data_IF_283241818425
#
_entry.id   IF_283241818425
#
_cell.length_a   1.000
_cell.length_b   1.000
_cell.length_c   1.000
_cell.angle_alpha   90.00
_cell.angle_beta   90.00
_cell.angle_gamma   90.00
#
_symmetry.space_group_name_H-M   'P 1'
#
loop_
_entity.id
_entity.type
_entity.pdbx_description
1 polymer ?
#
# COMPACT_ATOMS: atom_id res chain seq x y z
N UNK A 1 -3.67 10.81 -1.88
CA UNK A 1 -3.71 11.39 -3.13
C UNK A 1 -2.66 9.80 -4.46
N UNK A 2 -3.66 8.97 -5.07
CA UNK A 2 -3.04 8.10 -5.77
C UNK A 2 -2.51 9.12 -6.64
N UNK A 3 -1.10 8.97 -7.18
CA UNK A 3 -0.26 9.73 -8.30
C UNK A 3 -1.76 9.55 -9.21
N UNK A 4 -1.35 10.91 -9.94
CA UNK A 4 -2.76 10.68 -11.73
C UNK A 4 -1.71 9.38 -12.77
N UNK A 5 -2.64 8.07 -12.45
CA UNK A 5 -1.98 7.70 -13.43
C UNK A 5 -2.65 7.75 -14.38
N UNK A 6 -2.04 8.01 -15.33
CA UNK A 6 -2.67 8.26 -16.58
C UNK A 6 -4.40 8.23 -16.82
N UNK A 7 -5.12 9.14 -17.34
CA UNK A 7 -6.43 8.71 -17.32
C UNK A 7 -6.45 7.73 -18.04
N UNK A 8 -7.75 7.09 -17.90
CA UNK A 8 -8.04 5.85 -18.43
C UNK A 8 -7.95 5.70 -19.86
N UNK A 9 -7.87 6.43 -20.60
CA UNK A 9 -8.14 6.47 -21.83
C UNK A 9 -6.64 5.64 -23.22
N UNK A 10 -5.72 5.28 -22.07
CA UNK A 10 -4.65 4.77 -22.83
C UNK A 10 -4.18 3.41 -22.16
N UNK A 11 -5.11 2.50 -22.64
CA UNK A 11 -4.85 1.52 -22.21
C UNK A 11 -4.54 0.01 -23.04
N UNK A 12 -3.62 0.86 -23.71
CA UNK A 12 -1.55 -0.12 -24.07
C UNK A 12 -1.41 -0.53 -22.57
N UNK A 13 -1.09 -1.62 -23.25
CA UNK A 13 -0.52 -2.66 -22.12
C UNK A 13 1.30 -1.53 -22.51
N UNK A 14 1.41 -0.61 -22.64
CA UNK A 14 3.14 -0.02 -22.86
C UNK A 14 3.56 0.39 -21.53
N UNK A 15 4.80 -0.31 -21.07
CA UNK A 15 5.70 0.26 -19.98
C UNK A 15 5.48 1.75 -19.76
N UNK A 16 5.34 2.49 -18.62
CA UNK A 16 6.03 3.92 -18.18
C UNK A 16 7.18 4.08 -18.99
N UNK A 17 7.52 4.98 -19.84
CA UNK A 17 8.76 5.47 -20.23
C UNK A 17 9.34 7.00 -20.28
N UNK A 18 8.52 7.46 -19.15
CA UNK A 18 7.98 9.46 -19.16
C UNK A 18 6.82 9.56 -18.42
N UNK A 19 6.96 10.15 -17.31
CA UNK A 19 6.05 10.61 -16.16
C UNK A 19 6.15 12.07 -15.87
N UNK A 20 6.01 13.22 -16.55
CA UNK A 20 7.11 14.17 -16.01
C UNK A 20 6.00 14.72 -14.33
N UNK A 21 5.08 14.53 -14.72
CA UNK A 21 4.00 15.01 -13.05
C UNK A 21 5.48 14.03 -11.71
N UNK A 22 5.55 12.76 -12.02
CA UNK A 22 6.12 12.05 -11.30
C UNK A 22 7.85 12.21 -10.64
N UNK A 23 8.52 12.86 -12.01
CA UNK A 23 9.58 13.59 -12.02
C UNK A 23 9.62 14.75 -11.15
N UNK A 24 8.68 16.04 -11.47
CA UNK A 24 8.99 17.04 -10.91
C UNK A 24 8.58 16.68 -9.30
N UNK A 25 8.11 15.84 -8.50
CA UNK A 25 7.35 15.60 -7.49
C UNK A 25 8.61 14.58 -6.91
N UNK A 26 9.05 13.91 -7.75
CA UNK A 26 10.39 13.29 -7.20
C UNK A 26 11.91 14.17 -7.14
N UNK A 27 11.81 14.95 -7.67
CA UNK A 27 12.96 16.33 -7.99
C UNK A 27 12.78 16.92 -6.70
N UNK A 28 11.42 17.71 -6.13
CA UNK A 28 11.15 18.72 -5.45
C UNK A 28 11.80 17.59 -3.80
N UNK A 29 11.31 16.73 -3.96
CA UNK A 29 12.24 15.54 -2.72
C UNK A 29 13.11 15.54 -2.45
N UNK A 30 13.58 15.24 -3.95
CA UNK A 30 15.77 15.01 -3.87
C UNK A 30 15.77 16.51 -3.19
N UNK A 31 15.59 17.72 -4.02
CA UNK A 31 16.10 18.88 -3.94
C UNK A 31 16.21 19.57 -2.31
N UNK A 32 14.83 18.50 -1.52
CA UNK A 32 15.18 19.06 -0.17
C UNK A 32 15.58 17.69 0.72
N UNK A 33 16.02 16.90 0.81
CA UNK A 33 16.32 16.04 1.01
C UNK A 33 17.81 16.39 1.87
N UNK A 34 18.13 15.70 2.92
CA UNK A 34 19.85 15.83 3.46
C UNK A 34 20.27 15.01 3.73
N UNK A 35 21.59 14.94 3.76
CA UNK A 35 22.50 13.60 3.69
C UNK A 35 22.61 13.27 5.25
N UNK A 36 22.07 11.67 5.51
CA UNK A 36 21.84 11.39 6.85
C UNK A 36 20.42 11.18 7.22
N UNK A 37 18.92 11.90 6.60
CA UNK A 37 18.31 11.64 6.37
C UNK A 37 17.16 10.94 6.27
N UNK A 38 17.61 9.44 5.56
CA UNK A 38 17.20 8.68 5.18
C UNK A 38 17.48 8.27 3.74
N UNK A 39 16.48 7.90 3.05
CA UNK A 39 16.26 7.60 1.70
C UNK A 39 15.04 7.89 1.17
N UNK A 40 14.60 7.60 -0.15
CA UNK A 40 13.61 8.09 -0.99
C UNK A 40 12.71 6.76 -1.76
N UNK A 41 12.13 6.09 -1.13
CA UNK A 41 11.01 4.81 -1.23
C UNK A 41 10.23 4.98 -2.29
N UNK A 42 9.71 4.61 -3.26
CA UNK A 42 9.00 4.58 -4.38
C UNK A 42 7.80 3.06 -4.01
N UNK A 43 6.56 3.44 -3.86
CA UNK A 43 5.46 2.67 -3.44
C UNK A 43 4.55 2.19 -5.33
N UNK A 44 4.37 1.11 -5.52
CA UNK A 44 4.00 0.71 -6.35
C UNK A 44 2.87 -0.59 -5.90
N UNK A 45 1.66 -0.14 -6.37
CA UNK A 45 0.38 -1.53 -6.58
C UNK A 45 0.90 -1.99 -7.51
N UNK A 46 -0.14 -3.58 -7.69
CA UNK A 46 0.62 -4.38 -8.76
C UNK A 46 0.08 -4.10 -10.30
N UNK A 47 -0.84 -2.99 -10.36
CA UNK A 47 -0.84 -2.39 -11.87
C UNK A 47 0.05 -1.60 -11.97
N UNK A 48 0.77 -0.73 -11.30
CA UNK A 48 1.79 -0.36 -11.44
C UNK A 48 3.10 -0.87 -11.44
N UNK A 49 3.35 -1.76 -11.09
CA UNK A 49 4.53 -2.52 -11.41
C UNK A 49 4.07 -3.95 -12.65
N UNK A 50 3.10 -3.55 -13.22
CA UNK A 50 3.10 -3.77 -14.60
C UNK A 50 3.18 -3.19 -15.68
N UNK A 51 3.15 -1.81 -15.30
CA UNK A 51 3.71 -0.65 -15.91
C UNK A 51 4.87 -0.65 -15.86
N UNK A 52 5.47 -0.73 -15.17
CA UNK A 52 7.01 -0.40 -14.93
C UNK A 52 7.56 0.91 -14.25
N UNK A 53 6.82 0.77 -13.59
CA UNK A 53 6.87 2.10 -12.65
C UNK A 53 7.53 2.10 -11.64
N UNK A 54 8.29 0.90 -10.87
CA UNK A 54 9.43 0.48 -9.66
C UNK A 54 10.62 0.88 -10.57
N UNK A 55 10.96 0.18 -12.00
CA UNK A 55 11.83 0.02 -12.78
C UNK A 55 12.40 1.47 -13.29
N UNK A 56 11.43 2.44 -13.73
CA UNK A 56 11.40 3.45 -14.08
C UNK A 56 11.68 4.77 -12.65
N UNK A 57 11.53 4.54 -11.55
CA UNK A 57 11.38 4.76 -10.40
C UNK A 57 13.53 5.07 -9.84
N UNK A 58 13.54 3.59 -10.24
CA UNK A 58 15.19 3.35 -10.05
C UNK A 58 15.78 4.21 -11.50
N UNK A 59 15.32 3.88 -12.88
CA UNK A 59 16.47 3.84 -13.36
C UNK A 59 16.67 5.18 -14.00
N UNK A 60 15.53 6.30 -13.71
CA UNK A 60 15.67 7.64 -14.28
C UNK A 60 15.22 8.31 -13.17
N UNK A 61 14.47 8.27 -12.11
CA UNK A 61 14.76 8.81 -11.06
C UNK A 61 15.47 8.92 -10.06
N UNK A 62 16.38 7.95 -9.67
CA UNK A 62 16.90 7.27 -8.91
C UNK A 62 16.63 7.31 -7.41
N UNK A 63 15.54 6.86 -7.21
CA UNK A 63 14.94 6.24 -5.77
C UNK A 63 16.15 4.87 -5.53
N UNK A 64 15.85 5.34 -4.13
CA UNK A 64 17.24 4.57 -3.50
C UNK A 64 16.49 3.02 -3.09
N UNK A 65 15.20 2.82 -2.97
CA UNK A 65 14.23 1.98 -2.19
C UNK A 65 12.90 1.75 -3.48
N UNK A 66 12.19 0.54 -3.04
CA UNK A 66 11.23 0.25 -4.03
C UNK A 66 10.47 -0.22 -3.14
N UNK A 67 9.36 -0.07 -2.65
CA UNK A 67 7.96 -1.39 -2.14
C UNK A 67 6.81 -1.82 -2.52
N UNK A 68 6.88 -3.01 -3.25
CA UNK A 68 6.04 -3.67 -3.52
C UNK A 68 4.70 -3.64 -2.75
N UNK A 69 3.51 -3.19 -2.97
CA UNK A 69 2.50 -2.82 -2.17
C UNK A 69 1.39 -4.38 -2.70
N UNK A 70 1.55 -5.26 -1.92
CA UNK A 70 0.57 -6.20 -1.77
C UNK A 70 -0.56 -6.32 -1.33
N UNK A 71 -0.78 -5.41 -0.26
CA UNK A 71 -1.93 -4.62 -0.05
C UNK A 71 -2.03 -3.81 0.84
N UNK A 72 -3.23 -2.92 1.54
CA UNK A 72 -3.57 -2.04 2.05
C UNK A 72 -4.27 -2.31 3.76
N UNK A 73 -4.33 -1.68 4.87
CA UNK A 73 -5.55 -1.76 5.64
C UNK A 73 -6.70 -2.47 5.64
N UNK A 74 -7.54 -1.90 5.39
CA UNK A 74 -8.36 -2.18 4.62
C UNK A 74 -8.69 -2.88 3.35
N UNK A 75 -7.86 -3.55 2.25
CA UNK A 75 -7.65 -3.97 0.60
C UNK A 75 -7.08 -5.26 0.90
N UNK A 76 -7.06 -5.95 1.52
CA UNK A 76 -6.15 -7.02 1.35
C UNK A 76 -6.89 -8.18 0.48
N UNK A 77 -7.88 -7.80 -0.45
CA UNK A 77 -8.02 -8.54 -1.64
C UNK A 77 -7.89 -7.24 -2.79
N UNK A 78 -7.43 -5.96 -2.60
CA UNK A 78 -7.82 -5.12 -3.51
C UNK A 78 -8.55 -3.94 -3.18
N UNK A 79 -8.65 -2.82 -4.01
CA UNK A 79 -9.68 -2.12 -4.02
C UNK A 79 -10.94 -2.29 -4.69
N UNK A 80 -11.85 -1.98 -4.45
CA UNK A 80 -13.07 -2.30 -4.91
C UNK A 80 -13.63 -1.02 -5.94
N UNK A 81 -13.75 -1.35 -7.46
CA UNK A 81 -13.89 -0.40 -8.54
C UNK A 81 -15.06 -0.93 -8.99
N UNK A 82 -16.04 -0.31 -8.96
CA UNK A 82 -17.14 0.20 -10.28
C UNK A 82 -16.86 0.20 -11.24
N UNK A 83 -17.31 -0.49 -12.49
CA UNK A 83 -17.18 -0.42 -13.52
C UNK A 83 -18.51 -0.70 -14.30
N UNK A 84 -19.32 0.15 -14.99
CA UNK A 84 -20.59 0.46 -15.62
C UNK A 84 -20.47 0.42 -17.46
N UNK A 85 -19.11 0.12 -17.52
CA UNK A 85 -19.01 -0.35 -19.13
C UNK A 85 -18.48 -2.13 -19.40
N UNK A 86 -18.95 -2.76 -20.47
CA UNK A 86 -18.46 -4.25 -20.51
C UNK A 86 -17.35 -4.80 -20.85
N UNK A 87 -17.20 -3.28 -22.22
CA UNK A 87 -15.71 -3.84 -23.13
C UNK A 87 -14.70 -3.26 -21.71
N UNK A 88 -14.91 -2.60 -21.39
CA UNK A 88 -13.77 -1.97 -20.04
C UNK A 88 -13.28 -3.22 -18.97
N UNK A 89 -14.56 -3.72 -18.77
CA UNK A 89 -14.66 -4.78 -17.89
C UNK A 89 -14.07 -5.92 -17.77
N UNK A 90 -14.54 -6.24 -19.50
CA UNK A 90 -13.33 -7.57 -20.44
C UNK A 90 -11.85 -7.41 -20.29
N UNK A 91 -11.55 -5.65 -20.74
CA UNK A 91 -10.57 -5.19 -20.97
C UNK A 91 -9.73 -5.67 -19.57
N UNK A 92 -10.59 -5.56 -18.73
CA UNK A 92 -9.94 -5.96 -17.32
C UNK A 92 -9.53 -6.71 -16.87
N UNK A 93 -10.29 -7.83 -16.71
CA UNK A 93 -10.18 -9.13 -16.83
C UNK A 93 -9.40 -9.60 -17.37
N UNK A 94 -8.87 -9.92 -18.50
CA UNK A 94 -7.79 -9.96 -20.31
C UNK A 94 -6.68 -9.68 -19.31
N UNK A 95 -6.57 -8.17 -18.51
CA UNK A 95 -5.44 -7.96 -17.98
C UNK A 95 -5.45 -8.73 -16.16
N UNK A 96 -5.84 -9.37 -15.82
CA UNK A 96 -5.66 -10.58 -15.17
C UNK A 96 -6.08 -10.39 -13.77
N UNK A 97 -7.32 -9.25 -13.94
CA UNK A 97 -8.28 -8.70 -12.41
C UNK A 97 -8.72 -9.40 -12.77
N UNK A 98 -9.48 -9.65 -11.06
CA UNK A 98 -10.79 -10.50 -10.70
C UNK A 98 -12.09 -9.54 -11.08
N UNK A 99 -12.76 -9.90 -12.20
CA UNK A 99 -13.99 -8.89 -12.62
C UNK A 99 -15.24 -9.50 -12.33
N UNK A 100 -16.22 -9.32 -11.15
CA UNK A 100 -17.57 -9.61 -10.63
C UNK A 100 -18.34 -8.78 -11.13
N UNK A 101 -19.50 -9.60 -11.56
CA UNK A 101 -19.63 -10.58 -12.15
C UNK A 101 -19.47 -11.28 -13.23
N UNK A 102 -18.67 -12.07 -14.02
CA UNK A 102 -18.00 -12.20 -15.29
C UNK A 102 -18.33 -11.64 -16.55
N UNK A 103 -17.36 -10.74 -17.25
CA UNK A 103 -18.26 -10.17 -18.02
C UNK A 103 -18.02 -10.68 -19.57
N UNK A 104 -17.47 -12.68 -19.69
CA UNK A 104 -17.34 -12.68 -21.10
C UNK A 104 -18.40 -13.73 -21.04
N UNK A 105 -19.38 -13.88 -19.59
CA UNK A 105 -20.15 -15.21 -19.67
C UNK A 105 -20.92 -14.57 -20.39
N UNK A 106 -22.11 -14.82 -21.19
CA UNK A 106 -23.36 -14.66 -22.46
C UNK A 106 -24.34 -13.80 -21.77
N UNK A 107 -24.49 -14.98 -20.52
CA UNK A 107 -26.29 -14.51 -19.93
C UNK A 107 -26.04 -13.23 -18.99
N UNK A 108 -24.18 -13.33 -18.28
CA UNK A 108 -24.59 -11.86 -17.82
C UNK A 108 -24.41 -10.73 -18.88
N UNK A 109 -23.38 -10.61 -20.01
CA UNK A 109 -23.46 -9.81 -21.48
C UNK A 109 -24.81 -9.43 -21.66
N UNK A 110 -25.88 -10.55 -21.89
CA UNK A 110 -27.26 -10.23 -21.77
C UNK A 110 -28.06 -9.58 -20.75
N UNK A 111 -27.77 -9.80 -19.37
CA UNK A 111 -28.18 -9.60 -18.40
C UNK A 111 -28.03 -7.84 -18.04
N UNK A 112 -26.28 -7.47 -18.53
CA UNK A 112 -26.13 -6.12 -18.77
C UNK A 112 -26.77 -5.27 -20.12
N UNK A 113 -26.93 -5.48 -20.87
CA UNK A 113 -28.01 -5.05 -22.05
C UNK A 113 -29.24 -4.96 -21.66
N UNK A 114 -30.31 -5.89 -20.49
CA UNK A 114 -31.12 -5.47 -20.12
C UNK A 114 -31.31 -4.38 -18.92
N UNK A 115 -30.14 -4.28 -18.63
CA UNK A 115 -30.32 -3.73 -17.52
C UNK A 115 -30.42 -3.96 -15.62
N UNK A 116 -30.45 -5.85 -16.01
CA UNK A 116 -30.98 -6.68 -14.50
C UNK A 116 -29.21 -6.47 -13.98
N UNK A 117 -28.56 -6.34 -14.67
CA UNK A 117 -26.65 -5.97 -14.57
C UNK A 117 -26.47 -4.90 -14.54
N UNK A 118 -26.42 -4.32 -13.26
CA UNK A 118 -26.36 -2.49 -13.30
C UNK A 118 -24.50 -2.30 -13.61
N UNK A 119 -23.77 -3.27 -13.58
CA UNK A 119 -22.40 -3.01 -13.77
C UNK A 119 -21.51 -4.16 -13.12
N UNK A 120 -20.03 -3.99 -13.00
CA UNK A 120 -19.39 -5.56 -12.66
C UNK A 120 -18.54 -4.72 -11.30
N UNK A 121 -17.56 -5.31 -10.99
CA UNK A 121 -16.31 -5.09 -9.54
C UNK A 121 -15.67 -5.30 -10.59
N UNK A 122 -14.10 -4.41 -10.09
CA UNK A 122 -12.74 -5.18 -10.06
C UNK A 122 -12.67 -5.02 -8.87
N UNK A 123 -11.21 -6.30 -8.69
CA UNK A 123 -10.51 -6.64 -7.25
C UNK A 123 -9.32 -7.13 -7.81
N UNK A 124 -8.87 -6.07 -7.26
CA UNK A 124 -6.80 -6.73 -7.30
C UNK A 124 -6.11 -7.68 -6.67
N UNK A 125 -6.06 -8.89 -7.05
CA UNK A 125 -5.62 -9.98 -5.81
C UNK A 125 -4.20 -10.44 -6.12
N UNK A 126 -3.35 -10.11 -5.16
CA UNK A 126 -2.22 -10.85 -5.35
C UNK A 126 -1.66 -12.28 -5.05
N UNK A 127 -1.72 -12.98 -6.14
CA UNK A 127 -1.57 -14.33 -6.57
C UNK A 127 -0.75 -15.30 -5.45
N UNK A 128 0.52 -14.08 -5.01
CA UNK A 128 1.37 -14.66 -4.18
C UNK A 128 0.88 -15.41 -2.91
N UNK A 129 0.35 -14.93 -2.29
CA UNK A 129 -0.94 -14.91 -0.76
C UNK A 129 -1.68 -16.21 -0.92
N UNK A 130 -2.53 -15.96 -2.42
CA UNK A 130 -3.46 -17.28 -2.48
C UNK A 130 -2.82 -18.65 -3.15
N UNK A 131 -1.61 -18.75 -3.80
CA UNK A 131 -1.46 -19.60 -4.68
C UNK A 131 -0.43 -20.94 -3.78
N UNK A 132 -0.39 -22.09 -4.21
CA UNK A 132 0.36 -23.02 -3.80
C UNK A 132 1.80 -22.55 -3.49
N UNK A 133 2.01 -22.78 -2.42
CA UNK A 133 3.35 -21.87 -1.63
C UNK A 133 4.91 -21.61 -2.38
N UNK A 134 5.63 -22.70 -2.74
CA UNK A 134 6.28 -23.17 -3.76
C UNK A 134 6.26 -23.02 -5.10
N UNK A 135 5.12 -22.65 -5.88
CA UNK A 135 5.27 -21.79 -6.83
C UNK A 135 5.35 -20.25 -6.76
N UNK A 136 4.20 -19.41 -5.18
CA UNK A 136 4.26 -18.31 -4.83
C UNK A 136 5.60 -18.07 -4.47
N UNK A 137 6.55 -18.54 -4.10
CA UNK A 137 7.81 -18.02 -3.31
C UNK A 137 9.02 -17.98 -4.40
N UNK A 138 8.31 -19.18 -6.04
CA UNK A 138 9.23 -18.91 -6.91
C UNK A 138 8.80 -17.40 -7.60
N UNK A 139 7.29 -17.30 -8.21
CA UNK A 139 7.81 -16.03 -8.22
C UNK A 139 7.50 -14.84 -7.97
N UNK A 140 7.13 -15.13 -6.61
CA UNK A 140 7.77 -13.54 -5.94
C UNK A 140 9.72 -13.52 -5.85
N UNK A 141 10.68 -14.35 -6.08
CA UNK A 141 11.93 -14.62 -5.60
C UNK A 141 12.17 -14.18 -7.08
N UNK A 142 11.65 -14.30 -8.37
CA UNK A 142 11.80 -13.94 -9.67
C UNK A 142 11.88 -12.31 -9.48
N UNK A 143 10.80 -11.75 -8.72
CA UNK A 143 10.36 -10.16 -8.70
C UNK A 143 11.60 -9.76 -8.09
N UNK A 144 11.87 -10.09 -6.85
CA UNK A 144 13.30 -9.22 -6.14
C UNK A 144 13.94 -8.95 -6.69
N UNK A 145 14.43 -10.02 -7.25
CA UNK A 145 15.70 -10.13 -8.12
C UNK A 145 15.69 -9.43 -9.58
N UNK A 146 14.62 -9.50 -9.92
CA UNK A 146 14.73 -8.49 -11.50
C UNK A 146 14.75 -7.18 -10.76
N UNK A 147 14.03 -6.52 -9.49
CA UNK A 147 14.32 -5.42 -9.20
C UNK A 147 15.78 -5.13 -8.98
N UNK A 148 16.69 -5.73 -7.73
CA UNK A 148 17.47 -5.86 -7.77
C UNK A 148 18.67 -5.36 -8.78
N UNK A 149 18.41 -6.42 -9.54
CA UNK A 149 19.09 -6.47 -10.77
C UNK A 149 18.63 -5.16 -12.01
N UNK A 150 17.60 -4.27 -11.65
CA UNK A 150 17.19 -3.20 -12.09
C UNK A 150 17.66 -1.81 -11.35
N UNK A 151 18.62 -2.36 -9.81
CA UNK A 151 19.20 -1.27 -9.54
C UNK A 151 19.07 -0.53 -8.04
N UNK A 152 17.84 -1.29 -8.05
CA UNK A 152 17.20 -1.26 -6.63
C UNK A 152 18.20 -1.56 -4.80
N UNK A 153 18.47 -0.86 -4.59
CA UNK A 153 19.60 -1.14 -3.59
C UNK A 153 18.68 -1.44 -2.07
N UNK A 154 17.65 -1.40 -1.98
CA UNK A 154 16.57 -1.89 -1.10
C UNK A 154 15.49 -2.12 -1.25
N UNK A 155 14.31 -3.48 -0.88
CA UNK A 155 13.52 -3.52 -1.64
C UNK A 155 12.72 -3.98 -0.31
N UNK A 156 11.36 -3.17 -0.14
CA UNK A 156 10.52 -3.34 0.54
C UNK A 156 9.30 -4.20 0.55
N UNK A 157 8.20 -4.61 0.91
CA UNK A 157 7.38 -5.18 0.71
C UNK A 157 6.21 -4.32 2.00
N UNK A 158 4.87 -3.96 1.37
CA UNK A 158 3.35 -3.52 2.04
C UNK A 158 2.63 -4.64 1.93
N UNK A 159 2.08 -4.78 2.97
CA UNK A 159 0.77 -5.57 3.42
C UNK A 159 -0.10 -4.91 4.08
N UNK A 160 -1.80 -5.80 4.07
CA UNK A 160 -2.64 -5.41 4.79
C UNK A 160 -3.23 -5.80 5.67
N UNK A 161 -4.52 -5.76 6.19
CA UNK A 161 -4.87 -6.63 7.75
C UNK A 161 -5.35 -7.99 7.64
N UNK A 162 -4.25 -8.86 6.97
CA UNK A 162 -4.22 -10.07 6.70
C UNK A 162 -5.21 -11.12 8.48
N UNK A 163 -5.14 -12.22 7.19
CA UNK A 163 -5.38 -13.50 8.36
C UNK A 163 -3.76 -13.40 9.09
N UNK A 164 -3.83 -14.71 10.31
CA UNK A 164 -2.83 -15.10 10.65
C UNK A 164 -1.81 -15.72 9.31
N UNK A 165 -2.37 -16.87 8.67
CA UNK A 165 -1.58 -17.78 7.50
C UNK A 165 -1.11 -16.90 6.39
N UNK A 166 -1.64 -15.65 6.30
CA UNK A 166 -1.24 -14.91 5.17
C UNK A 166 -0.24 -13.89 5.70
N UNK A 167 -0.14 -13.20 6.94
CA UNK A 167 0.51 -12.31 7.61
C UNK A 167 1.99 -13.45 7.23
N UNK A 168 2.00 -14.31 8.25
CA UNK A 168 3.18 -15.65 7.84
C UNK A 168 3.99 -15.63 6.79
N UNK A 169 3.35 -15.89 5.85
CA UNK A 169 3.51 -16.35 4.60
C UNK A 169 4.34 -15.15 3.97
N UNK A 170 4.09 -13.57 4.27
CA UNK A 170 4.57 -12.52 4.06
C UNK A 170 5.64 -12.32 5.00
N UNK A 171 5.86 -12.60 5.97
CA UNK A 171 7.00 -12.48 7.06
C UNK A 171 7.97 -13.59 6.53
N UNK A 172 7.31 -14.69 6.24
CA UNK A 172 8.91 -15.79 5.97
C UNK A 172 9.11 -15.06 4.44
N UNK A 173 8.41 -14.67 3.62
CA UNK A 173 9.04 -14.48 1.97
C UNK A 173 9.70 -13.25 2.45
N UNK A 174 9.31 -12.55 3.23
CA UNK A 174 10.47 -11.57 3.37
C UNK A 174 11.94 -12.09 4.00
N UNK A 175 11.82 -12.86 4.99
CA UNK A 175 13.01 -13.61 5.40
C UNK A 175 13.60 -14.49 4.38
N UNK A 176 12.90 -15.44 3.72
CA UNK A 176 13.70 -16.13 2.40
C UNK A 176 14.63 -14.97 1.52
N UNK A 177 13.58 -14.04 1.42
CA UNK A 177 14.81 -13.56 -0.07
C UNK A 177 15.09 -11.95 0.86
N UNK A 178 15.66 -12.13 1.55
CA UNK A 178 16.05 -10.75 2.65
C UNK A 178 15.34 -9.58 1.91
N UNK A 179 14.28 -9.43 2.30
CA UNK A 179 13.41 -8.15 2.12
C UNK A 179 14.23 -7.38 3.16
N UNK A 180 14.47 -5.82 2.95
CA UNK A 180 15.08 -4.97 3.73
C UNK A 180 13.82 -4.70 5.34
N UNK A 181 12.54 -4.55 4.88
CA UNK A 181 11.45 -3.72 5.42
C UNK A 181 10.28 -4.52 5.16
N UNK A 182 9.54 -4.81 5.97
CA UNK A 182 7.90 -5.55 6.27
C UNK A 182 6.82 -4.01 6.23
N UNK A 183 6.29 -3.38 5.46
CA UNK A 183 5.03 -2.61 6.01
C UNK A 183 4.02 -3.16 6.53
N UNK A 184 3.36 -3.42 7.51
CA UNK A 184 2.06 -4.19 8.38
C UNK A 184 1.24 -3.08 8.68
N UNK A 185 -0.09 -3.01 7.97
CA UNK A 185 -0.65 -1.86 7.50
C UNK A 185 -2.05 -2.60 8.24
N UNK A 186 -2.68 -2.35 9.43
CA UNK A 186 -4.23 -2.63 9.85
C UNK A 186 -5.42 -2.48 9.23
N UNK A 187 -6.28 -3.39 10.20
CA UNK A 187 -7.73 -2.46 9.69
C UNK A 187 -7.90 -1.48 9.72
N UNK A 188 -7.19 -0.35 10.55
CA UNK A 188 -7.47 1.05 10.51
C UNK A 188 -7.02 1.34 9.13
N UNK A 189 -6.41 1.22 8.71
CA UNK A 189 -5.54 1.49 7.40
C UNK A 189 -6.56 1.61 6.19
N UNK A 190 -7.20 2.36 6.17
CA UNK A 190 -8.60 2.39 4.96
C UNK A 190 -7.94 3.18 4.05
N UNK A 191 -8.83 3.17 2.83
CA UNK A 191 -9.46 4.55 1.76
C UNK A 191 -10.28 4.51 1.27
N UNK A 192 -10.93 5.56 0.40
CA UNK A 192 -12.20 5.57 -0.39
C UNK A 192 -12.36 4.33 -1.23
N UNK A 193 -11.28 3.48 -1.20
CA UNK A 193 -11.70 2.11 -2.45
C UNK A 193 -11.64 1.41 -1.51
N UNK A 194 -11.68 1.09 -0.46
CA UNK A 194 -11.55 0.20 0.93
C UNK A 194 -13.22 -0.72 0.36
N UNK A 195 -13.21 -2.23 0.14
CA UNK A 195 -14.36 -2.40 0.79
C UNK A 195 -14.94 -2.48 1.88
N UNK A 196 -16.14 -2.07 1.86
CA UNK A 196 -16.74 -2.00 3.60
C UNK A 196 -16.58 -3.54 4.05
N UNK A 197 -16.77 -4.18 3.82
CA UNK A 197 -16.60 -5.37 4.79
C UNK A 197 -15.02 -5.69 5.11
N UNK A 198 -13.92 -5.23 4.26
CA UNK A 198 -12.79 -5.24 5.09
C UNK A 198 -12.79 -3.84 5.91
N UNK A 199 -13.28 -2.58 5.79
CA UNK A 199 -13.23 -2.00 6.72
C UNK A 199 -13.76 -2.39 8.27
N UNK A 200 -15.13 -2.85 8.29
CA UNK A 200 -15.83 -3.10 9.36
C UNK A 200 -15.59 -4.64 9.73
N UNK A 201 -15.40 -5.24 9.29
CA UNK A 201 -15.77 -7.13 9.32
C UNK A 201 -14.40 -7.88 9.26
N UNK A 202 -14.05 -7.76 8.31
CA UNK A 202 -12.95 -8.74 8.36
C UNK A 202 -11.51 -7.98 7.88
N UNK A 203 -11.02 -7.23 8.33
CA UNK A 203 -9.65 -6.36 8.63
C UNK A 203 -9.83 -6.97 9.99
N UNK A 204 -8.21 -7.53 10.20
CA UNK A 204 -7.76 -7.71 11.53
C UNK A 204 -7.06 -6.04 11.77
N UNK A 205 -7.33 -6.17 13.25
CA UNK A 205 -6.99 -4.77 14.03
C UNK A 205 -5.46 -4.58 13.79
N UNK A 206 -4.71 -3.75 14.28
CA UNK A 206 -3.66 -3.26 13.99
C UNK A 206 -2.88 -3.80 15.53
N UNK A 207 -3.56 -3.78 16.62
CA UNK A 207 -3.02 -4.85 17.91
C UNK A 207 -2.97 -5.63 17.85
N UNK A 208 -3.80 -7.21 17.26
CA UNK A 208 -3.37 -8.35 16.85
C UNK A 208 -2.38 -8.49 15.92
N UNK A 209 -2.33 -8.34 14.90
CA UNK A 209 -1.46 -7.73 13.93
C UNK A 209 -0.09 -7.74 14.49
N UNK A 210 -0.09 -6.55 15.42
CA UNK A 210 1.29 -6.57 16.24
C UNK A 210 1.59 -7.74 16.87
N UNK A 211 0.90 -8.12 17.75
CA UNK A 211 1.12 -9.29 18.48
C UNK A 211 1.48 -10.78 17.68
N UNK A 212 0.73 -10.90 16.29
CA UNK A 212 1.46 -11.67 15.91
C UNK A 212 2.65 -11.67 15.16
N UNK A 213 2.75 -10.85 15.15
CA UNK A 213 3.95 -9.88 14.32
C UNK A 213 5.30 -10.17 14.94
N UNK A 214 5.20 -10.04 16.29
CA UNK A 214 6.46 -10.25 17.15
C UNK A 214 6.65 -12.08 17.37
N UNK A 215 5.11 -12.73 17.32
CA UNK A 215 5.35 -14.09 17.53
C UNK A 215 6.29 -14.46 16.22
N UNK A 216 5.64 -14.35 15.15
CA UNK A 216 6.02 -14.74 13.69
C UNK A 216 7.78 -14.35 13.35
N UNK A 217 8.20 -12.84 14.20
CA UNK A 217 9.70 -12.51 13.77
C UNK A 217 10.41 -13.68 14.82
N UNK A 218 10.02 -13.76 16.09
CA UNK A 218 10.75 -14.11 17.19
C UNK A 218 10.43 -15.85 16.70
N UNK A 219 9.90 -16.58 16.04
CA UNK A 219 10.20 -17.67 15.67
C UNK A 219 10.88 -17.51 14.76
N UNK A 220 11.66 -16.87 13.37
CA UNK A 220 12.45 -16.78 13.09
C UNK A 220 13.60 -16.69 13.55
N UNK A 221 13.93 -15.35 14.39
CA UNK A 221 14.90 -15.10 15.22
C UNK A 221 15.85 -16.04 16.14
N UNK A 222 14.87 -17.22 16.88
CA UNK A 222 15.28 -18.06 17.50
C UNK A 222 15.90 -19.20 16.79
N UNK A 223 15.32 -19.47 15.38
CA UNK A 223 15.90 -20.24 14.59
C UNK A 223 17.38 -19.28 13.73
N UNK A 224 17.60 -18.58 14.11
CA UNK A 224 18.61 -17.80 13.41
C UNK A 224 18.33 -17.40 11.92
N UNK A 225 17.26 -17.64 11.71
CA UNK A 225 16.51 -17.01 10.26
C UNK A 225 16.71 -15.35 9.94
N UNK A 226 16.82 -15.04 9.22
CA UNK A 226 16.58 -13.34 8.46
C UNK A 226 15.54 -12.99 9.38
N UNK A 227 15.22 -11.47 9.73
CA UNK A 227 13.96 -10.78 10.63
C UNK A 227 14.29 -9.65 9.48
N UNK A 228 13.05 -9.14 8.64
CA UNK A 228 13.23 -7.99 8.12
C UNK A 228 13.12 -6.90 9.28
N UNK A 229 13.31 -5.57 9.08
CA UNK A 229 12.55 -4.40 9.78
C UNK A 229 11.27 -4.14 9.59
N UNK A 230 10.46 -4.08 10.44
CA UNK A 230 9.12 -4.28 10.91
C UNK A 230 8.55 -2.24 10.84
N UNK A 231 7.87 -2.15 9.90
CA UNK A 231 7.08 -1.13 10.36
C UNK A 231 5.10 -1.27 10.23
N UNK A 232 5.06 -0.54 11.82
CA UNK A 232 3.85 -0.64 11.61
C UNK A 232 2.60 0.70 11.73
N UNK A 233 1.93 0.57 10.85
CA UNK A 233 0.61 0.82 10.12
C UNK A 233 -1.14 0.70 10.13
N UNK A 234 -1.79 1.40 9.73
CA UNK A 234 -3.16 1.33 10.14
C UNK A 234 -4.32 1.70 11.61
N UNK A 235 -4.44 2.96 11.45
CA UNK A 235 -5.11 3.77 12.82
C UNK A 235 -4.22 3.94 14.00
N UNK A 236 -2.93 4.47 14.03
CA UNK A 236 -1.96 4.41 14.55
C UNK A 236 -2.66 6.42 14.31
N UNK A 237 -2.78 7.12 15.23
CA UNK A 237 -3.49 8.64 15.60
C UNK A 237 -3.07 9.46 16.59
N UNK A 238 -2.14 8.78 18.02
CA UNK A 238 -1.74 9.50 18.67
C UNK A 238 -0.55 8.86 18.97
N UNK A 239 0.03 10.08 19.99
CA UNK A 239 1.74 9.42 20.61
C UNK A 239 1.58 8.35 21.78
N UNK A 240 0.68 8.02 21.79
CA UNK A 240 0.53 6.68 22.73
C UNK A 240 0.62 5.31 21.83
N UNK A 241 -0.01 5.86 20.54
CA UNK A 241 -0.34 4.29 19.91
C UNK A 241 1.28 4.22 18.95
N UNK A 242 2.23 5.28 18.90
CA UNK A 242 3.92 4.94 19.02
C UNK A 242 4.36 4.51 19.73
N UNK A 243 4.18 4.65 21.13
CA UNK A 243 4.66 3.65 21.80
C UNK A 243 4.38 2.75 22.18
N UNK A 244 3.02 2.16 21.91
CA UNK A 244 2.31 1.01 22.12
C UNK A 244 2.86 -0.07 20.81
N UNK A 245 2.82 0.87 19.96
CA UNK A 245 3.08 -0.45 18.55
C UNK A 245 4.52 -0.68 18.68
N UNK A 246 5.55 -0.01 19.35
CA UNK A 246 6.99 -0.43 19.95
C UNK A 246 6.90 -1.44 20.73
N UNK A 247 6.02 -1.15 22.26
CA UNK A 247 6.30 -2.31 23.36
C UNK A 247 6.01 -3.18 22.86
N UNK A 248 4.56 -3.95 22.00
CA UNK A 248 3.93 -4.91 21.53
C UNK A 248 4.90 -5.69 20.51
N UNK A 249 5.87 -5.12 19.66
CA UNK A 249 6.42 -5.97 19.38
C UNK A 249 7.79 -5.53 18.98
N UNK A 250 8.49 -4.98 19.65
CA UNK A 250 9.97 -4.95 20.34
C UNK A 250 10.44 -6.23 20.31
N UNK A 251 11.65 -6.57 19.74
CA UNK A 251 12.78 -5.89 18.92
C UNK A 251 12.69 -5.10 17.40
N UNK A 252 11.35 -5.67 17.23
CA UNK A 252 11.41 -6.09 15.66
C UNK A 252 10.51 -4.95 14.69
N UNK A 253 9.72 -4.30 15.29
CA UNK A 253 9.65 -2.62 15.12
C UNK A 253 10.54 -1.68 14.78
N UNK A 254 10.63 -1.09 14.05
CA UNK A 254 11.56 -0.10 13.85
C UNK A 254 11.37 1.62 13.65
N UNK A 255 9.62 1.38 13.14
CA UNK A 255 8.83 2.65 12.76
C UNK A 255 7.89 2.35 12.44
N UNK A 256 6.72 3.49 12.68
CA UNK A 256 5.54 3.56 12.76
C UNK A 256 4.90 4.44 11.79
N UNK A 257 3.60 3.69 10.77
CA UNK A 257 3.45 4.45 9.33
C UNK A 257 2.27 5.42 10.08
N UNK A 258 1.89 6.83 9.96
CA UNK A 258 0.72 7.84 10.14
C UNK A 258 0.55 8.68 9.00
N UNK A 259 -0.41 8.55 8.69
CA UNK A 259 -1.17 9.08 7.30
C UNK A 259 -2.08 10.10 7.69
N UNK A 260 -3.55 9.86 7.95
CA UNK A 260 -4.77 10.24 7.87
C UNK A 260 -4.54 11.43 8.84
N UNK A 261 -3.98 11.15 9.60
CA UNK A 261 -4.43 11.66 11.15
C UNK A 261 -2.92 12.99 10.96
N UNK A 262 -2.35 12.72 10.60
CA UNK A 262 -1.25 13.59 10.14
C UNK A 262 -1.95 14.98 9.06
N UNK A 263 -2.18 14.22 8.38
CA UNK A 263 -2.94 15.20 7.13
C UNK A 263 -4.01 16.14 7.41
N UNK A 264 -4.89 15.39 8.00
CA UNK A 264 -6.34 16.26 8.93
C UNK A 264 -5.75 17.06 9.73
N UNK A 265 -5.13 17.04 10.37
CA UNK A 265 -4.14 17.95 11.59
C UNK A 265 -3.67 18.98 11.36
N UNK A 266 -2.71 19.24 9.94
CA UNK A 266 -2.56 19.93 8.43
C UNK A 266 -3.70 20.48 8.48
N UNK A 267 -4.49 20.10 7.85
CA UNK A 267 -5.86 20.47 6.84
C UNK A 267 -6.60 21.63 8.23
N UNK A 268 -6.53 21.03 9.18
CA UNK A 268 -7.42 21.81 10.42
C UNK A 268 -6.85 23.07 10.46
N UNK A 269 -5.60 22.88 10.73
CA UNK A 269 -4.40 23.72 11.27
C UNK A 269 -4.45 25.06 10.25
N UNK A 270 -4.27 24.53 8.80
CA UNK A 270 -4.58 25.86 7.78
C UNK A 270 -5.66 26.39 7.58
N UNK A 271 -7.10 26.09 7.60
CA UNK A 271 -8.03 26.44 7.52
C UNK A 271 -8.19 27.27 9.16
N UNK A 272 -7.73 26.55 10.39
CA UNK A 272 -8.21 27.85 11.58
C UNK A 272 -7.18 29.00 11.11
N UNK A 273 -6.02 28.86 10.83
CA UNK A 273 -4.52 30.01 10.34
C UNK A 273 -5.06 30.76 10.01
N UNK A 274 -5.69 30.04 8.61
CA UNK A 274 -6.58 31.35 8.06
C UNK A 274 -7.93 32.19 8.40
N UNK A 275 -8.65 31.25 8.82
CA UNK A 275 -9.90 32.07 9.69
C UNK A 275 -9.26 33.27 10.97
N UNK A 276 -8.34 33.03 11.34
CA UNK A 276 -7.02 33.77 12.71
C UNK A 276 -6.87 35.17 12.18
N UNK A 277 -6.06 34.38 11.07
CA UNK A 277 -5.36 35.59 9.90
C UNK A 277 -6.75 36.98 9.48
N UNK A 278 -7.78 35.71 8.89
CA UNK A 278 -8.75 36.64 8.63
C UNK A 278 -9.96 37.59 9.47
N UNK A 279 -9.12 37.57 10.87
CA UNK A 279 -10.45 37.83 11.86
C UNK A 279 -11.37 37.15 12.31
N UNK A 280 -11.83 35.91 11.71
CA UNK A 280 -13.07 35.67 11.51
C UNK A 280 -13.06 34.93 12.66
N UNK A 281 -12.03 33.87 13.63
CA UNK A 281 -12.38 33.45 14.67
C UNK A 281 -11.02 33.98 15.54
N UNK A 282 -11.25 33.99 17.03
CA UNK A 282 -9.80 34.50 17.83
C UNK A 282 -9.00 33.33 18.18
N UNK A 283 -7.59 33.29 17.88
CA UNK A 283 -6.88 32.23 18.70
C UNK A 283 -7.28 32.16 19.30
N UNK A 284 -7.20 30.79 19.84
CA UNK A 284 -7.40 29.56 21.40
C UNK A 284 -6.72 29.92 22.41
N UNK A 285 -6.91 30.40 23.67
CA UNK A 285 -6.33 30.50 24.48
C UNK A 285 -5.48 29.06 24.82
N UNK A 286 -3.86 29.05 24.49
CA UNK A 286 -3.64 27.65 25.00
C UNK A 286 -3.85 27.68 26.54
N UNK A 287 -3.65 26.33 27.08
CA UNK A 287 -3.40 25.93 28.70
C UNK A 287 -2.09 26.13 28.61
N UNK A 288 -1.17 25.66 28.07
CA UNK A 288 0.25 25.82 27.91
C UNK A 288 0.93 27.27 27.49
N UNK A 289 0.76 28.18 27.41
CA UNK A 289 0.90 29.37 26.82
C UNK A 289 0.82 29.59 25.68
N UNK A 290 1.23 30.76 25.11
CA UNK A 290 1.07 31.16 23.72
C UNK A 290 2.53 30.42 23.06
N UNK A 291 2.56 29.69 22.16
CA UNK A 291 3.38 28.93 21.69
C UNK A 291 3.50 29.66 19.83
#
# INVERSE_FOLDING_TARGET
>A
HSFPTRRSSDLSNKKVTECKELERRFKSFKDNQKDGYGFIAIQANPEDWRLGVLEYSMNTLGSDAVELKWGQGAKNIGGEVKIFNLEKAILLKNRGYIVIPDPEDPIIQEAFKSGAVEGFERHTRVKAISEYLPKAMDDFGQQVDHLRNAGAKYVFLKTGAYRPSDLARAIKFCSVFKLDVLTIDGAGGGTGMSPWRMMNEWGVPTVYLSAMTYNFCKRLADRGEYVPDIILAGGLSAEDHIYKSFALAAPFVKAVGMSRSTICATMVGNTTGKDIAAGKIQKPASEHGDS
#
